data_IF_998797966440
#
_entry.id   IF_998797966440
#
_cell.length_a   1.000
_cell.length_b   1.000
_cell.length_c   1.000
_cell.angle_alpha   90.00
_cell.angle_beta   90.00
_cell.angle_gamma   90.00
#
_symmetry.space_group_name_H-M   'P 1'
#
loop_
_entity.id
_entity.type
_entity.pdbx_description
1 polymer ?
#
# COMPACT_ATOMS: atom_id res chain seq x y z
N UNK A 1 6.97 4.63 -6.86
CA UNK A 1 7.05 5.23 -6.16
C UNK A 1 5.41 5.19 -5.57
N UNK A 2 5.11 5.02 -3.83
CA UNK A 2 3.68 5.20 -3.13
C UNK A 2 3.52 6.31 -2.47
N UNK A 3 2.29 6.66 -2.91
CA UNK A 3 1.98 8.23 -2.46
C UNK A 3 0.64 7.96 -1.85
N UNK A 4 0.35 8.88 -1.08
CA UNK A 4 -1.05 9.18 -0.93
C UNK A 4 -1.11 10.76 -0.56
N UNK A 5 -2.34 11.76 -0.89
CA UNK A 5 -2.37 13.40 -0.08
C UNK A 5 -2.93 13.35 0.93
N UNK A 6 -3.45 12.09 2.05
CA UNK A 6 -3.12 12.24 2.92
C UNK A 6 -2.90 11.12 3.91
N UNK A 7 -2.56 11.28 5.20
CA UNK A 7 -2.03 9.61 6.07
C UNK A 7 -3.62 9.08 6.55
N UNK A 8 -3.49 7.63 6.93
CA UNK A 8 -4.40 6.77 7.05
C UNK A 8 -5.40 6.12 6.60
N UNK A 9 -4.56 6.47 4.73
CA UNK A 9 -5.03 5.38 3.82
C UNK A 9 -4.75 4.18 3.60
N UNK A 10 -3.80 4.23 4.55
CA UNK A 10 -3.09 2.77 4.55
C UNK A 10 -2.38 2.37 3.32
N UNK A 11 -1.75 4.15 2.96
CA UNK A 11 -0.45 3.67 1.89
C UNK A 11 1.00 2.45 2.28
N UNK A 12 1.52 2.33 3.30
CA UNK A 12 2.38 1.84 4.11
C UNK A 12 2.16 0.42 3.86
N UNK A 13 0.10 -0.14 4.19
CA UNK A 13 0.47 -1.75 4.01
C UNK A 13 0.10 -1.88 2.60
N UNK A 14 -0.18 -0.73 1.82
CA UNK A 14 -0.34 -1.33 0.00
C UNK A 14 1.03 -1.26 -0.37
N UNK A 15 2.44 -0.55 0.27
CA UNK A 15 3.74 -0.40 -0.42
C UNK A 15 4.67 -1.85 -0.03
N UNK A 16 4.12 -2.51 1.10
CA UNK A 16 4.83 -3.39 1.52
C UNK A 16 3.73 -4.49 1.12
N UNK A 17 2.92 -4.80 0.73
CA UNK A 17 2.14 -6.14 -0.05
C UNK A 17 2.25 -6.54 -1.14
N UNK A 18 2.77 -4.88 -1.61
CA UNK A 18 2.99 -5.03 -3.51
C UNK A 18 4.06 -5.48 -3.68
N UNK A 19 5.76 -4.39 -2.89
CA UNK A 19 7.05 -5.20 -2.73
C UNK A 19 6.40 -7.14 -2.37
N UNK A 20 6.19 -7.32 -1.15
CA UNK A 20 5.86 -8.86 -1.22
C UNK A 20 5.65 -9.63 -2.47
N UNK A 21 4.04 -8.87 -3.29
CA UNK A 21 3.86 -9.45 -4.55
C UNK A 21 4.68 -9.70 -5.82
N UNK A 22 5.77 -8.71 -5.92
CA UNK A 22 6.83 -8.11 -6.78
C UNK A 22 7.78 -9.39 -6.31
N UNK A 23 8.10 -9.27 -5.13
CA UNK A 23 9.07 -10.76 -4.94
C UNK A 23 8.68 -12.01 -4.88
N UNK A 24 7.56 -12.25 -4.58
CA UNK A 24 7.19 -13.33 -4.46
C UNK A 24 6.71 -13.85 -6.58
N UNK A 25 6.52 -13.26 -6.97
CA UNK A 25 6.62 -13.00 -8.98
C UNK A 25 7.87 -13.33 -8.95
N UNK A 26 9.63 -13.38 -8.30
CA UNK A 26 10.74 -13.84 -8.48
C UNK A 26 11.26 -12.37 -8.79
N UNK A 27 10.82 -11.19 -8.56
CA UNK A 27 11.44 -9.95 -8.95
C UNK A 27 12.69 -9.63 -7.62
N UNK A 28 13.66 -9.36 -7.63
CA UNK A 28 14.60 -8.96 -6.69
C UNK A 28 14.63 -7.65 -6.19
N UNK A 29 13.12 -7.70 -5.19
CA UNK A 29 12.67 -6.43 -4.60
C UNK A 29 13.30 -6.00 -3.38
N UNK A 30 13.30 -4.52 -3.27
CA UNK A 30 13.51 -3.52 -1.81
C UNK A 30 12.31 -2.74 -1.53
N UNK A 31 12.26 -2.45 -0.53
CA UNK A 31 11.40 -1.41 0.17
C UNK A 31 11.59 -0.86 1.07
N UNK A 32 11.30 0.82 0.26
CA UNK A 32 12.34 2.01 1.64
C UNK A 32 11.08 2.86 1.94
N UNK A 33 10.96 2.67 3.26
CA UNK A 33 10.08 4.00 3.99
C UNK A 33 10.61 5.08 4.11
N UNK A 34 10.20 5.70 3.78
CA UNK A 34 10.84 7.58 3.71
C UNK A 34 9.71 7.86 4.89
N UNK A 35 8.71 7.50 5.65
CA UNK A 35 7.78 8.27 6.42
C UNK A 35 8.41 8.36 7.53
N UNK A 36 9.52 9.46 7.64
CA UNK A 36 10.05 10.22 9.34
C UNK A 36 9.34 10.17 9.88
N UNK A 37 8.05 10.32 9.79
CA UNK A 37 6.77 10.85 11.21
C UNK A 37 6.65 9.82 11.35
N UNK A 38 6.34 8.59 10.65
CA UNK A 38 5.06 7.95 11.42
C UNK A 38 6.14 6.33 10.66
N UNK A 39 7.71 6.11 10.65
CA UNK A 39 8.03 4.93 9.67
C UNK A 39 7.40 3.27 10.65
N UNK A 40 6.68 2.62 9.51
CA UNK A 40 6.03 1.50 10.47
C UNK A 40 6.58 0.25 10.04
N UNK A 41 7.89 0.43 9.30
CA UNK A 41 8.30 -0.81 8.45
C UNK A 41 8.76 -1.77 9.33
N UNK A 42 9.37 -1.23 10.09
CA UNK A 42 10.11 -2.22 11.44
C UNK A 42 8.78 -3.14 11.81
N UNK A 43 7.79 -2.59 12.56
CA UNK A 43 6.48 -2.91 13.22
C UNK A 43 5.99 -3.87 12.15
N UNK A 44 5.28 -3.35 11.08
CA UNK A 44 5.05 -3.66 10.30
C UNK A 44 5.60 -5.56 9.46
N UNK A 45 6.90 -5.70 9.67
CA UNK A 45 7.87 -6.75 9.42
C UNK A 45 7.99 -7.46 10.85
N UNK A 46 7.72 -7.08 11.62
CA UNK A 46 8.23 -8.03 12.88
C UNK A 46 9.57 -8.01 13.17
N UNK A 47 10.16 -6.51 12.79
CA UNK A 47 11.54 -6.26 12.75
C UNK A 47 12.35 -5.87 13.96
N UNK A 48 13.43 -6.43 14.77
CA UNK A 48 13.48 -6.18 16.03
C UNK A 48 14.92 -5.77 15.66
N UNK A 49 15.80 -6.05 15.20
CA UNK A 49 16.96 -6.32 14.78
C UNK A 49 17.61 -4.56 13.57
N UNK A 50 18.54 -4.14 14.16
CA UNK A 50 19.03 -2.46 13.49
C UNK A 50 19.94 -3.49 11.84
N UNK A 51 19.80 -2.17 10.85
CA UNK A 51 20.88 -3.02 9.88
C UNK A 51 22.46 -2.69 10.20
N UNK A 52 23.02 -3.64 9.91
CA UNK A 52 24.23 -3.41 10.11
C UNK A 52 25.31 -2.60 8.70
N UNK A 53 26.12 -2.26 9.35
CA UNK A 53 27.49 -1.71 8.74
C UNK A 53 28.50 -2.13 8.64
N UNK A 54 28.78 -2.65 7.34
CA UNK A 54 29.88 -3.29 6.45
C UNK A 54 31.38 -2.44 7.03
N UNK A 55 32.48 -3.27 6.44
CA UNK A 55 33.97 -2.60 6.98
C UNK A 55 34.33 -0.84 5.74
N UNK A 56 33.53 -1.13 4.70
CA UNK A 56 33.15 0.15 3.67
C UNK A 56 32.30 1.48 3.80
N UNK A 57 31.62 1.20 5.48
CA UNK A 57 30.81 2.29 5.97
C UNK A 57 29.97 2.45 5.38
N UNK A 58 28.82 1.11 4.71
CA UNK A 58 28.20 0.76 3.69
C UNK A 58 26.80 0.11 4.54
N UNK A 59 25.81 -0.11 4.90
CA UNK A 59 24.73 -0.19 5.45
C UNK A 59 23.99 -1.20 4.62
N UNK A 60 23.94 -2.14 5.04
CA UNK A 60 23.20 -3.96 5.13
C UNK A 60 22.01 -3.85 5.04
N UNK A 61 21.23 -3.45 3.80
CA UNK A 61 19.57 -3.40 4.26
C UNK A 61 19.20 -4.72 4.94
N UNK A 62 18.12 -4.85 6.50
CA UNK A 62 17.61 -5.88 6.77
C UNK A 62 16.72 -7.03 5.57
N UNK A 63 17.18 -7.92 5.63
CA UNK A 63 16.87 -9.02 4.53
C UNK A 63 15.74 -9.99 5.49
N UNK A 64 14.36 -9.77 4.70
CA UNK A 64 13.60 -11.02 5.13
C UNK A 64 11.96 -11.19 4.27
N UNK A 65 11.95 -12.17 3.97
CA UNK A 65 11.20 -13.02 2.87
C UNK A 65 11.89 -12.87 1.53
N UNK A 66 12.86 -12.35 1.49
CA UNK A 66 13.21 -12.12 -0.05
C UNK A 66 13.37 -10.69 -0.24
N UNK A 67 12.37 -10.00 0.90
CA UNK A 67 12.68 -8.43 0.62
C UNK A 67 13.73 -8.24 0.80
N UNK A 68 14.56 -6.28 0.53
CA UNK A 68 15.84 -6.05 0.93
C UNK A 68 14.89 -5.01 1.51
N UNK A 69 15.20 -4.55 2.83
CA UNK A 69 13.99 -3.80 3.49
C UNK A 69 14.94 -2.68 4.40
N UNK A 70 14.50 -1.34 3.83
CA UNK A 70 15.30 -0.52 4.86
C UNK A 70 14.31 1.05 4.92
N UNK A 71 14.68 1.44 6.67
CA UNK A 71 13.22 2.42 7.06
C UNK A 71 13.81 3.89 7.65
N UNK A 72 13.61 4.84 7.59
CA UNK A 72 13.95 5.64 8.83
C UNK A 72 13.82 5.21 10.59
N UNK A 73 12.87 4.43 10.67
CA UNK A 73 12.45 3.65 11.80
C UNK A 73 13.64 2.95 12.27
N UNK A 74 14.30 2.11 11.45
CA UNK A 74 15.53 1.80 11.75
C UNK A 74 17.03 2.36 11.96
N UNK A 75 16.85 3.80 12.07
CA UNK A 75 18.13 4.71 11.69
C UNK A 75 17.56 5.13 13.21
N UNK A 76 16.45 5.85 13.52
CA UNK A 76 15.88 6.89 14.72
C UNK A 76 15.92 6.17 15.74
N UNK A 77 15.63 4.87 16.25
CA UNK A 77 15.12 3.81 16.72
C UNK A 77 13.61 4.74 17.67
N UNK A 78 13.38 4.21 18.63
CA UNK A 78 12.25 4.77 19.48
C UNK A 78 12.77 5.94 20.15
N UNK A 79 14.00 6.81 19.82
CA UNK A 79 14.36 8.03 20.87
C UNK A 79 13.89 8.99 20.14
N UNK A 80 13.18 10.00 21.44
CA UNK A 80 12.95 11.19 21.23
C UNK A 80 12.68 11.81 19.97
N UNK A 81 11.34 13.15 19.32
CA UNK A 81 11.16 13.58 18.03
C UNK A 81 12.09 14.24 17.24
N UNK A 82 13.15 13.85 16.55
CA UNK A 82 14.01 14.60 16.11
C UNK A 82 13.29 15.58 14.81
N UNK A 83 13.18 16.99 15.20
CA UNK A 83 13.11 17.93 14.44
C UNK A 83 13.62 17.97 12.72
N UNK A 84 12.65 16.51 11.91
CA UNK A 84 13.14 16.45 10.63
C UNK A 84 12.75 18.02 9.48
N UNK A 85 13.92 18.48 9.42
CA UNK A 85 13.35 19.69 8.08
C UNK A 85 13.72 19.44 6.96
N UNK A 86 13.11 19.64 6.26
CA UNK A 86 13.07 19.37 4.55
C UNK A 86 14.24 18.68 3.99
N UNK A 87 15.31 19.84 3.83
CA UNK A 87 16.84 19.41 3.64
C UNK A 87 17.43 18.34 4.17
N UNK A 88 17.07 18.51 5.63
CA UNK A 88 17.84 16.92 5.93
C UNK A 88 16.87 15.33 6.08
N UNK A 89 15.83 15.74 5.55
CA UNK A 89 15.40 14.43 5.07
C UNK A 89 15.67 14.32 3.53
N UNK A 90 16.01 15.26 3.01
CA UNK A 90 16.39 15.03 1.77
C UNK A 90 18.38 14.17 1.86
N UNK A 91 18.73 14.69 2.28
CA UNK A 91 20.11 14.32 2.33
C UNK A 91 20.07 12.63 3.53
N UNK A 92 19.67 12.38 4.17
CA UNK A 92 18.86 11.32 4.49
C UNK A 92 18.53 10.34 3.24
N UNK A 93 17.59 11.10 2.68
CA UNK A 93 17.19 10.00 2.05
C UNK A 93 18.40 9.70 0.74
N UNK A 94 19.45 10.73 0.15
CA UNK A 94 20.37 10.51 -0.54
C UNK A 94 21.00 9.63 -0.07
N UNK A 95 21.67 9.45 0.85
CA UNK A 95 22.41 8.13 2.03
C UNK A 95 21.71 6.76 1.53
N UNK A 96 20.19 6.90 1.92
CA UNK A 96 19.40 5.77 1.38
C UNK A 96 19.67 5.18 0.19
N UNK A 97 19.64 6.05 -0.68
CA UNK A 97 20.29 5.36 -2.09
C UNK A 97 21.93 4.84 -2.44
N UNK A 98 22.43 6.25 -1.67
CA UNK A 98 24.34 5.75 -1.65
C UNK A 98 24.97 4.84 -1.47
N UNK A 99 24.39 5.21 0.14
CA UNK A 99 25.39 4.35 1.34
C UNK A 99 24.66 2.11 1.70
N UNK A 100 23.23 2.28 1.10
CA UNK A 100 22.78 1.14 1.22
C UNK A 100 23.32 0.18 0.73
N UNK A 101 23.43 -1.17 0.65
CA UNK A 101 23.80 -1.92 -0.10
C UNK A 101 22.66 -2.79 -1.17
N UNK A 102 21.92 -2.15 -1.47
CA UNK A 102 20.65 -2.32 -2.55
C UNK A 102 21.27 -3.91 -3.24
N UNK A 103 22.49 -3.66 -4.10
CA UNK A 103 22.79 -4.87 -5.24
C UNK A 103 21.98 -4.82 -6.10
N UNK A 104 21.62 -5.75 -7.14
CA UNK A 104 20.91 -5.65 -8.25
C UNK A 104 19.74 -5.80 -7.44
N UNK A 105 18.66 -4.87 -7.98
CA UNK A 105 17.19 -4.74 -8.04
C UNK A 105 16.68 -4.77 -9.68
N UNK A 106 15.53 -5.34 -9.62
CA UNK A 106 14.41 -4.98 -10.19
C UNK A 106 13.33 -4.03 -10.12
N UNK A 107 13.18 -4.34 -8.67
CA UNK A 107 11.90 -3.04 -8.09
C UNK A 107 12.59 -2.33 -6.83
N UNK A 108 12.49 -1.53 -6.61
CA UNK A 108 12.83 -0.68 -5.26
C UNK A 108 11.58 0.29 -5.36
N UNK A 109 10.41 -0.07 -4.21
CA UNK A 109 8.95 -0.08 -3.86
C UNK A 109 10.04 1.28 -2.92
N UNK A 110 8.54 2.60 -2.85
CA UNK A 110 9.35 3.83 -2.39
C UNK A 110 8.01 4.12 -1.30
N UNK A 111 8.02 3.63 0.04
CA UNK A 111 7.09 4.18 0.43
C UNK A 111 7.16 6.09 0.70
N UNK A 112 6.67 6.34 0.50
CA UNK A 112 6.56 8.01 0.59
C UNK A 112 6.04 8.73 1.86
N UNK A 113 6.19 9.77 2.27
CA UNK A 113 5.48 10.46 3.77
C UNK A 113 4.36 10.72 3.03
N UNK A 114 3.18 10.87 4.11
CA UNK A 114 1.62 11.48 3.54
C UNK A 114 2.02 12.57 3.22
N UNK A 115 0.99 13.11 2.51
CA UNK A 115 0.26 14.55 2.17
C UNK A 115 1.30 14.84 0.80
N UNK A 116 0.85 16.48 0.45
CA UNK A 116 1.70 16.67 -0.74
C UNK A 116 2.67 17.99 -0.53
N UNK A 117 3.12 18.01 0.95
CA UNK A 117 3.67 19.45 1.54
C UNK A 117 5.25 19.25 0.65
N UNK A 118 5.75 20.16 1.22
CA UNK A 118 7.68 20.29 1.32
C UNK A 118 8.44 19.09 0.76
N UNK A 119 8.41 18.55 2.35
CA UNK A 119 8.81 17.15 2.20
C UNK A 119 8.59 16.02 0.90
N UNK A 120 7.34 16.02 0.77
CA UNK A 120 7.22 15.05 -0.26
C UNK A 120 7.49 15.22 -1.96
N UNK A 121 7.17 16.96 -2.06
CA UNK A 121 7.78 17.41 -3.47
C UNK A 121 9.36 17.15 -3.09
N UNK A 122 10.04 17.64 -2.44
CA UNK A 122 11.77 17.68 -1.98
C UNK A 122 12.00 16.35 -2.82
N UNK A 123 11.78 15.29 -1.64
CA UNK A 123 11.96 13.89 -2.30
C UNK A 123 11.72 13.33 -3.71
N UNK A 124 10.47 13.69 -3.89
CA UNK A 124 9.92 13.47 -6.03
C UNK A 124 10.97 14.13 -6.89
N UNK A 125 11.32 15.03 -6.10
CA UNK A 125 12.11 16.05 -7.33
C UNK A 125 13.96 15.51 -7.04
N UNK A 126 14.48 14.76 -5.91
CA UNK A 126 15.37 14.43 -5.73
C UNK A 126 15.57 13.36 -6.09
N UNK A 127 14.59 12.06 -6.60
CA UNK A 127 14.91 10.96 -6.61
C UNK A 127 14.11 10.33 -7.81
N UNK A 128 14.88 10.04 -9.12
CA UNK A 128 14.82 9.65 -10.16
C UNK A 128 13.65 8.68 -10.04
N UNK A 129 11.93 8.56 -10.16
CA UNK A 129 11.32 7.56 -10.16
C UNK A 129 10.77 7.55 -11.67
N UNK A 130 10.91 6.06 -12.11
CA UNK A 130 10.02 5.68 -13.09
C UNK A 130 8.51 5.86 -13.11
N UNK A 131 8.21 5.60 -11.92
CA UNK A 131 6.57 5.85 -11.39
C UNK A 131 6.01 6.23 -10.13
N UNK A 132 4.85 6.43 -10.07
CA UNK A 132 4.06 6.74 -8.89
C UNK A 132 2.70 6.41 -8.87
N UNK A 133 1.97 5.68 -7.64
CA UNK A 133 0.91 4.89 -7.55
C UNK A 133 0.34 5.60 -6.29
N UNK A 134 -0.78 6.21 -6.79
CA UNK A 134 -1.72 7.09 -5.69
C UNK A 134 -2.60 5.96 -5.02
N UNK A 135 -2.59 6.37 -3.52
CA UNK A 135 -3.22 4.97 -2.76
C UNK A 135 -4.28 6.41 -2.30
N UNK A 136 -5.78 6.03 -2.24
CA UNK A 136 -6.83 6.55 -1.84
C UNK A 136 -7.59 5.67 -0.96
N UNK A 137 -8.67 6.36 -0.35
CA UNK A 137 -10.13 5.99 0.27
C UNK A 137 -11.34 6.70 -0.94
N UNK A 138 -12.32 5.71 -0.53
CA UNK A 138 -13.32 6.13 -1.43
C UNK A 138 -14.22 7.25 -1.01
N UNK A 139 -13.77 7.80 -0.02
CA UNK A 139 -14.56 9.48 0.74
C UNK A 139 -13.76 10.61 0.26
N UNK A 140 -14.59 11.72 0.10
CA UNK A 140 -14.62 12.89 -1.08
C UNK A 140 -13.46 13.76 -0.28
N UNK A 141 -12.86 13.58 0.73
CA UNK A 141 -11.81 14.33 1.30
C UNK A 141 -10.33 13.68 0.54
N UNK A 142 -10.53 12.56 0.64
CA UNK A 142 -9.38 11.82 0.51
C UNK A 142 -9.40 12.03 -1.25
N UNK A 143 -10.14 12.05 -2.24
CA UNK A 143 -10.28 12.00 -3.31
C UNK A 143 -9.86 13.85 -3.82
N UNK A 144 -10.06 14.57 -3.31
CA UNK A 144 -9.16 15.93 -3.23
C UNK A 144 -8.00 15.59 -3.22
N UNK A 145 -7.46 15.27 -2.42
CA UNK A 145 -5.91 15.14 -2.16
C UNK A 145 -5.05 14.39 -2.65
N UNK A 146 -6.03 13.03 -3.45
CA UNK A 146 -5.34 12.75 -4.88
C UNK A 146 -4.82 13.60 -6.09
N UNK A 147 -6.23 14.52 -6.21
CA UNK A 147 -6.07 15.71 -7.36
C UNK A 147 -4.30 16.75 -6.85
N UNK A 148 -3.76 16.74 -5.47
CA UNK A 148 -2.86 17.20 -5.14
C UNK A 148 -1.83 16.66 -5.48
N UNK A 149 -1.94 15.50 -4.89
CA UNK A 149 -0.57 14.50 -5.22
C UNK A 149 -0.23 14.29 -7.05
N UNK A 150 -0.88 14.27 -7.88
CA UNK A 150 -1.36 14.26 -8.88
C UNK A 150 -0.70 15.27 -9.45
N UNK A 151 -1.14 16.50 -9.52
CA UNK A 151 -0.42 17.49 -9.78
C UNK A 151 1.03 18.26 -9.40
N UNK A 152 1.35 17.43 -7.91
CA UNK A 152 2.91 17.33 -7.65
C UNK A 152 3.70 16.26 -8.34
N UNK A 153 2.91 15.48 -8.99
CA UNK A 153 4.08 14.33 -9.37
C UNK A 153 3.94 14.65 -11.16
N UNK A 154 3.53 15.57 -11.27
CA UNK A 154 3.10 16.18 -12.99
C UNK A 154 4.12 17.49 -12.92
N UNK A 155 3.93 18.26 -11.52
CA UNK A 155 5.29 19.25 -11.68
C UNK A 155 6.47 18.48 -12.02
N UNK A 156 6.83 17.49 -10.89
CA UNK A 156 8.18 16.61 -11.03
C UNK A 156 8.46 15.97 -12.14
N UNK A 157 7.63 16.02 -13.02
CA UNK A 157 7.66 15.09 -14.39
C UNK A 157 7.65 13.17 -14.32
N UNK A 158 7.40 12.95 -12.91
CA UNK A 158 6.75 11.53 -12.83
C UNK A 158 5.76 10.96 -13.47
N UNK A 159 5.81 10.04 -13.81
CA UNK A 159 4.39 9.25 -14.53
C UNK A 159 3.37 9.12 -13.53
N UNK A 160 2.48 9.00 -13.71
CA UNK A 160 1.47 8.03 -12.40
C UNK A 160 0.98 6.98 -13.72
N UNK A 161 1.30 5.89 -12.71
CA UNK A 161 1.25 4.55 -12.70
C UNK A 161 -0.57 3.73 -12.56
N UNK A 162 -1.23 4.54 -11.72
CA UNK A 162 -2.30 3.99 -11.82
C UNK A 162 -2.85 4.76 -10.35
N UNK A 163 -4.29 4.35 -10.12
CA UNK A 163 -4.79 4.34 -8.40
C UNK A 163 -4.81 3.58 -7.70
N UNK A 164 -4.77 3.32 -6.44
CA UNK A 164 -5.37 2.27 -5.73
C UNK A 164 -6.26 2.81 -4.93
N UNK A 165 -7.57 2.22 -4.84
CA UNK A 165 -8.57 2.53 -3.97
C UNK A 165 -8.21 1.36 -3.10
N UNK A 166 -8.29 2.10 -1.14
CA UNK A 166 -8.18 0.97 -0.43
C UNK A 166 -9.53 1.31 0.84
N UNK A 167 -9.58 -0.02 1.28
CA UNK A 167 -10.68 0.49 1.90
C UNK A 167 -12.37 0.71 1.13
N UNK A 168 -12.34 0.12 0.06
CA UNK A 168 -13.55 0.20 -0.86
C UNK A 168 -14.69 -0.09 -0.57
N UNK A 169 -14.67 -1.40 0.11
CA UNK A 169 -16.34 -1.61 0.84
C UNK A 169 -15.46 -2.94 1.76
N UNK A 170 -16.50 -3.25 2.57
CA UNK A 170 -16.44 -4.54 3.48
C UNK A 170 -17.24 -5.76 3.14
N UNK A 171 -16.44 -6.99 2.63
CA UNK A 171 -17.23 -7.75 2.23
C UNK A 171 -17.79 -8.53 3.28
N UNK A 172 -19.16 -8.70 3.54
CA UNK A 172 -19.98 -9.65 4.78
C UNK A 172 -20.85 -10.76 3.75
N UNK A 173 -20.21 -12.15 4.63
CA UNK A 173 -20.91 -12.85 3.58
C UNK A 173 -21.57 -14.25 4.70
N UNK A 174 -22.49 -14.64 4.30
CA UNK A 174 -22.70 -15.82 5.64
C UNK A 174 -23.80 -16.74 4.90
N UNK A 175 -24.15 -17.51 6.23
CA UNK A 175 -25.07 -18.39 5.16
C UNK A 175 -26.28 -18.82 6.52
N UNK A 176 -27.60 -18.88 5.57
CA UNK A 176 -28.61 -19.26 6.80
C UNK A 176 -28.84 -20.51 6.82
N UNK A 177 -28.97 -20.96 8.30
CA UNK A 177 -28.95 -22.47 8.56
C UNK A 177 -30.54 -22.19 9.40
N UNK A 178 -31.31 -23.26 8.14
CA UNK A 178 -32.64 -23.23 7.94
C UNK A 178 -32.47 -24.93 7.89
N UNK A 179 -33.65 -25.41 8.82
CA UNK A 179 -34.21 -26.92 8.59
C UNK A 179 -35.20 -27.35 7.57
N UNK A 180 -36.17 -25.82 7.23
CA UNK A 180 -36.77 -25.65 6.27
C UNK A 180 -35.93 -25.96 4.66
N UNK A 181 -36.27 -26.38 3.65
CA UNK A 181 -35.80 -26.14 2.65
C UNK A 181 -36.21 -24.95 1.52
N UNK A 182 -37.54 -24.44 1.76
CA UNK A 182 -37.92 -23.42 0.77
C UNK A 182 -37.92 -22.54 1.94
N UNK A 183 -37.05 -21.53 1.26
CA UNK A 183 -36.60 -20.07 1.43
C UNK A 183 -37.77 -18.90 0.45
N UNK A 184 -38.74 -19.64 0.14
CA UNK A 184 -39.52 -18.54 -0.49
C UNK A 184 -39.99 -17.10 0.06
N UNK A 185 -40.02 -17.76 1.52
CA UNK A 185 -40.91 -16.83 2.59
C UNK A 185 -39.99 -15.82 3.74
N UNK A 186 -38.21 -15.96 3.22
CA UNK A 186 -37.29 -16.03 3.59
C UNK A 186 -36.66 -14.66 3.20
N UNK A 187 -36.79 -13.34 3.60
CA UNK A 187 -36.44 -12.15 3.48
C UNK A 187 -35.55 -11.80 4.09
N UNK A 188 -34.13 -11.31 3.84
CA UNK A 188 -32.81 -11.03 4.41
C UNK A 188 -32.49 -9.76 3.55
N UNK A 189 -32.29 -8.70 4.92
CA UNK A 189 -32.15 -7.15 4.91
C UNK A 189 -31.01 -6.63 5.53
N UNK A 190 -29.98 -5.81 4.92
CA UNK A 190 -28.56 -5.24 5.81
C UNK A 190 -29.04 -3.37 5.12
N UNK A 191 -29.26 -3.19 6.18
CA UNK A 191 -29.07 -2.01 6.35
C UNK A 191 -30.05 -1.05 5.43
N UNK A 192 -31.77 -2.06 5.37
CA UNK A 192 -32.94 -1.77 4.67
C UNK A 192 -32.45 -2.35 3.28
N UNK A 193 -31.26 -2.77 2.54
CA UNK A 193 -31.10 -3.21 1.37
C UNK A 193 -31.63 -4.62 1.26
N UNK A 194 -32.27 -5.08 0.68
CA UNK A 194 -32.61 -6.19 0.59
C UNK A 194 -31.65 -7.10 -0.17
N UNK A 195 -31.30 -8.65 0.42
CA UNK A 195 -29.91 -9.04 -0.01
C UNK A 195 -30.39 -10.41 -0.54
N UNK A 196 -29.86 -10.96 -1.84
CA UNK A 196 -30.23 -12.14 -2.56
C UNK A 196 -29.66 -12.84 -1.74
N UNK A 197 -30.22 -14.23 -1.96
CA UNK A 197 -29.71 -15.48 -1.01
C UNK A 197 -29.18 -16.50 -2.51
N UNK A 198 -27.71 -17.14 -2.55
CA UNK A 198 -27.77 -18.21 -3.07
C UNK A 198 -28.49 -19.48 -2.92
N UNK A 199 -28.85 -20.42 -4.20
CA UNK A 199 -29.60 -21.58 -3.52
C UNK A 199 -28.96 -22.91 -3.00
N UNK A 200 -27.86 -22.43 -2.11
CA UNK A 200 -27.32 -23.27 -0.90
C UNK A 200 -27.45 -22.23 0.39
N UNK A 201 -28.32 -21.28 0.30
CA UNK A 201 -28.82 -20.27 0.85
C UNK A 201 -27.54 -19.25 1.92
N UNK A 202 -26.46 -19.29 0.97
CA UNK A 202 -25.49 -18.55 1.53
C UNK A 202 -26.12 -16.77 0.72
N UNK A 203 -25.06 -15.89 1.39
CA UNK A 203 -24.86 -14.36 0.72
C UNK A 203 -23.92 -13.85 0.89
N UNK A 204 -23.77 -13.00 -0.03
CA UNK A 204 -22.51 -12.15 0.00
C UNK A 204 -22.61 -11.01 -0.39
N UNK A 205 -22.60 -9.96 0.27
CA UNK A 205 -23.06 -8.77 0.51
C UNK A 205 -21.59 -7.73 1.18
N UNK A 206 -21.47 -6.72 -0.79
CA UNK A 206 -20.38 -5.27 -0.60
C UNK A 206 -21.12 -4.26 0.52
N UNK A 207 -20.36 -4.02 1.57
CA UNK A 207 -21.02 -2.67 2.40
C UNK A 207 -19.86 -1.82 2.26
N UNK A 208 -20.82 -0.85 1.39
CA UNK A 208 -19.89 0.42 1.21
C UNK A 208 -19.42 1.40 2.74
N UNK A 209 -18.74 1.60 3.71
CA UNK A 209 -18.55 2.48 4.12
C UNK A 209 -18.60 4.13 4.10
N UNK A 210 -17.99 4.11 2.93
CA UNK A 210 -17.81 5.63 2.02
C UNK A 210 -18.67 5.31 0.67
N UNK A 211 -18.70 6.48 -0.20
CA UNK A 211 -19.52 6.46 -1.54
C UNK A 211 -18.66 5.06 -1.82
N UNK A 212 -19.39 4.69 -3.07
CA UNK A 212 -19.16 3.48 -4.07
C UNK A 212 -18.00 4.29 -5.31
N UNK A 213 -17.17 4.02 -5.88
CA UNK A 213 -16.83 4.46 -7.15
C UNK A 213 -15.43 5.63 -7.08
N UNK A 214 -15.27 6.31 -6.07
CA UNK A 214 -14.34 7.44 -6.04
C UNK A 214 -12.97 7.31 -6.51
N UNK A 215 -12.33 6.20 -6.24
CA UNK A 215 -10.83 5.75 -6.72
C UNK A 215 -11.57 5.68 -8.43
N UNK A 216 -12.67 5.06 -9.30
CA UNK A 216 -12.69 4.73 -10.41
C UNK A 216 -12.72 6.11 -10.98
N UNK A 217 -13.54 7.21 -10.23
CA UNK A 217 -13.91 8.17 -11.06
C UNK A 217 -12.11 8.94 -11.11
N UNK A 218 -11.59 9.15 -10.08
CA UNK A 218 -10.65 9.85 -10.06
C UNK A 218 -9.10 9.52 -11.09
N UNK A 219 -9.37 7.78 -10.99
CA UNK A 219 -8.08 7.60 -11.85
C UNK A 219 -8.75 7.97 -13.48
N UNK A 220 -10.12 7.36 -14.27
CA UNK A 220 -10.51 8.47 -15.52
C UNK A 220 -9.70 9.87 -15.71
N UNK A 221 -10.58 10.58 -14.47
CA UNK A 221 -10.05 12.04 -14.84
C UNK A 221 -8.74 12.22 -14.80
N UNK A 222 -7.78 11.38 -14.03
CA UNK A 222 -6.23 11.40 -14.19
C UNK A 222 -5.90 10.81 -15.79
N UNK A 223 -6.53 9.90 -16.44
CA UNK A 223 -6.63 9.40 -17.36
C UNK A 223 -5.20 8.16 -17.40
N UNK A 224 -5.06 7.61 -16.11
CA UNK A 224 -4.80 6.45 -15.15
C UNK A 224 -5.14 5.07 -14.86
N UNK A 225 -4.92 4.10 -14.93
CA UNK A 225 -5.80 2.77 -14.85
C UNK A 225 -6.42 2.91 -13.38
N UNK A 226 -7.20 2.10 -12.72
CA UNK A 226 -6.98 1.76 -11.43
C UNK A 226 -6.81 0.53 -11.13
N UNK A 227 -5.56 0.58 -10.39
CA UNK A 227 -4.74 -0.81 -10.47
C UNK A 227 -5.61 -1.91 -9.73
N UNK A 228 -6.59 -1.39 -8.47
CA UNK A 228 -7.34 -2.00 -7.72
C UNK A 228 -7.73 -1.36 -6.27
N UNK A 229 -8.99 -2.68 -6.22
CA UNK A 229 -10.02 -2.18 -4.89
C UNK A 229 -9.99 -3.22 -3.73
N UNK A 230 -9.39 -2.49 -3.17
CA UNK A 230 -8.71 -2.95 -1.35
C UNK A 230 -10.07 -2.88 -1.08
N UNK A 231 -10.53 -4.16 -0.40
CA UNK A 231 -11.55 -3.68 0.38
C UNK A 231 -10.84 -3.88 1.99
N UNK A 232 -11.67 -3.13 3.14
CA UNK A 232 -11.27 -3.40 4.28
C UNK A 232 -11.29 -5.00 4.60
N UNK A 233 -10.45 -5.55 5.14
CA UNK A 233 -10.16 -7.13 5.30
C UNK A 233 -9.33 -7.07 6.76
N UNK A 234 -10.06 -7.86 7.60
CA UNK A 234 -9.37 -8.26 9.07
C UNK A 234 -8.47 -9.15 8.81
N UNK A 235 -8.27 -9.81 8.09
CA UNK A 235 -7.28 -10.92 7.89
C UNK A 235 -5.87 -10.02 7.22
N UNK A 236 -5.72 -8.88 6.63
CA UNK A 236 -4.56 -8.20 5.86
C UNK A 236 -4.21 -7.53 7.64
N UNK A 237 -5.19 -6.97 8.09
CA UNK A 237 -4.61 -6.14 9.38
C UNK A 237 -4.27 -6.84 10.17
N UNK A 238 -5.13 -7.63 10.66
CA UNK A 238 -4.11 -8.93 11.57
C UNK A 238 -2.63 -9.21 11.02
N UNK A 239 -2.37 -9.25 9.95
CA UNK A 239 -0.82 -10.51 8.75
C UNK A 239 -0.14 -9.13 9.52
N UNK A 240 0.08 -7.98 8.97
CA UNK A 240 0.60 -6.88 9.82
C UNK A 240 0.91 -6.52 11.22
N UNK A 241 -0.66 -6.96 11.96
CA UNK A 241 -0.06 -7.10 13.29
C UNK A 241 0.84 -7.66 13.97
N UNK A 242 0.49 -8.67 13.03
CA UNK A 242 1.51 -10.46 13.42
C UNK A 242 3.12 -10.28 12.56
N UNK A 243 3.51 -9.06 11.72
CA UNK A 243 4.44 -8.62 11.18
C UNK A 243 4.91 -9.73 9.64
N UNK A 244 3.54 -10.10 9.01
CA UNK A 244 3.45 -11.45 8.01
C UNK A 244 2.89 -10.62 7.35
N UNK A 245 3.63 -9.90 5.93
CA UNK A 245 2.37 -9.36 5.18
C UNK A 245 1.36 -10.57 4.75
N UNK A 246 0.25 -10.42 4.37
CA UNK A 246 -0.57 -11.40 4.21
C UNK A 246 -0.18 -12.06 2.13
N UNK A 247 0.55 -11.33 1.30
CA UNK A 247 0.41 -11.82 0.30
C UNK A 247 1.76 -12.81 0.81
N UNK A 248 2.80 -13.02 1.95
CA UNK A 248 3.49 -13.86 2.01
C UNK A 248 2.81 -15.01 2.85
N UNK A 249 2.17 -14.94 3.58
CA UNK A 249 0.95 -15.78 4.60
C UNK A 249 0.09 -16.34 4.07
N UNK A 250 -0.44 -15.85 3.12
CA UNK A 250 -2.24 -16.68 2.60
C UNK A 250 -1.97 -15.53 1.05
N UNK A 251 -1.17 -16.65 0.06
CA UNK A 251 -1.23 -16.36 -1.31
C UNK A 251 -2.69 -16.57 -2.09
N UNK A 252 -3.40 -17.23 -1.25
CA UNK A 252 -4.81 -17.37 -2.21
C UNK A 252 -5.83 -16.67 -1.49
N UNK A 253 -5.48 -16.00 -0.75
CA UNK A 253 -6.23 -14.54 0.05
C UNK A 253 -6.85 -14.33 -1.07
N UNK A 254 -8.28 -13.71 -1.17
CA UNK A 254 -8.71 -12.77 -1.86
C UNK A 254 -8.13 -11.00 -1.96
N UNK A 255 -7.32 -10.93 -1.38
CA UNK A 255 -7.01 -9.80 -1.07
C UNK A 255 -5.17 -9.82 -1.73
N UNK A 256 -5.10 -10.74 -1.32
CA UNK A 256 -3.31 -10.98 -2.50
C UNK A 256 -3.40 -11.53 -3.36
N UNK A 257 -4.61 -12.01 -4.19
CA UNK A 257 -4.50 -11.93 -5.39
C UNK A 257 -4.83 -10.45 -6.04
N UNK A 258 -5.32 -9.58 -5.34
CA UNK A 258 -5.91 -8.36 -5.66
C UNK A 258 -4.19 -7.67 -6.19
N UNK A 259 -3.25 -7.65 -4.79
CA UNK A 259 -1.92 -7.01 -5.01
C UNK A 259 -0.88 -7.89 -6.16
N UNK A 260 -1.18 -9.20 -6.38
CA UNK A 260 -0.56 -10.18 -7.11
C UNK A 260 -0.85 -9.47 -8.53
N UNK A 261 -2.44 -8.88 -8.67
CA UNK A 261 -2.74 -8.53 -10.22
C UNK A 261 -2.24 -7.22 -10.39
N UNK A 262 -1.57 -6.19 -9.50
CA UNK A 262 -1.49 -5.12 -9.12
C UNK A 262 0.31 -5.33 -9.73
N UNK A 263 0.75 -6.00 -9.06
CA UNK A 263 2.45 -6.29 -9.67
C UNK A 263 2.35 -6.55 -10.87
N UNK A 264 1.48 -7.66 -11.24
CA UNK A 264 1.72 -8.04 -12.94
C UNK A 264 1.14 -6.61 -13.63
N UNK A 265 0.28 -5.87 -13.05
CA UNK A 265 0.16 -4.78 -13.90
C UNK A 265 1.16 -3.93 -14.19
N UNK A 266 2.41 -3.51 -13.11
CA UNK A 266 3.16 -3.13 -12.98
C UNK A 266 4.46 -3.85 -14.29
N UNK A 267 4.50 -5.00 -14.50
CA UNK A 267 5.61 -5.41 -15.15
C UNK A 267 5.33 -5.50 -16.62
N UNK A 268 4.15 -5.10 -17.04
CA UNK A 268 3.30 -5.38 -18.52
C UNK A 268 4.27 -3.81 -18.65
N UNK A 269 3.91 -3.01 -17.65
CA UNK A 269 4.16 -1.86 -18.57
C UNK A 269 5.82 -1.44 -18.34
N UNK A 270 6.90 -2.44 -17.48
CA UNK A 270 8.30 -2.34 -18.09
C UNK A 270 8.99 -3.27 -18.99
N UNK A 271 7.88 -3.92 -19.99
CA UNK A 271 8.67 -4.52 -20.99
C UNK A 271 8.12 -3.62 -22.54
#
# INVERSE_FOLDING_TARGET
AVASGKGGVGKSTIALNLAAALSKAGHKTGLLDLDIYGPSLPITMGIVENPEVNDQQKIIPVIKDNLKLMSFGFISGNQAPVVWRGPLVAKMTEQFFRDVVWGELDYLILDLPPGTGDVQLTLSQKIPLDGAIIVTTPNDIALTDVRKGADMFSKVKTPLLGVVENMSFMQISGKLQSSNTDLSDVELYINEKKISLEDDKSFNYKFHLFKEGGGLNESQRLNVPLLGQIPYSEDLMLSIDKGEPLVFSNDKHPVSEIFNKIAQSLEEKHE
#
